data_IF_132238913832
#
_entry.id   IF_132238913832
#
_cell.length_a   1.000
_cell.length_b   1.000
_cell.length_c   1.000
_cell.angle_alpha   90.00
_cell.angle_beta   90.00
_cell.angle_gamma   90.00
#
_symmetry.space_group_name_H-M   'P 1'
#
loop_
_entity.id
_entity.type
_entity.pdbx_description
1 polymer ?
#
# COMPACT_ATOMS: atom_id res chain seq x y z
N UNK A 1 -14.49 10.47 -1.84
CA UNK A 1 -14.64 8.94 -2.28
C UNK A 1 -12.85 8.28 -1.91
N UNK A 2 -12.89 8.20 -0.56
CA UNK A 2 -11.35 7.71 0.12
C UNK A 2 -11.77 6.48 0.59
N UNK A 3 -10.92 5.78 -0.47
CA UNK A 3 -11.10 3.91 -0.79
C UNK A 3 -10.22 3.62 0.36
N UNK A 4 -10.78 2.98 1.59
CA UNK A 4 -10.14 2.12 2.65
C UNK A 4 -9.49 0.81 2.08
N UNK A 5 -8.17 0.54 2.03
CA UNK A 5 -7.86 -0.55 1.47
C UNK A 5 -7.52 -1.50 2.72
N UNK A 6 -8.40 -2.51 3.07
CA UNK A 6 -8.38 -3.21 4.13
C UNK A 6 -7.69 -4.56 3.32
N UNK A 7 -6.34 -4.54 3.88
CA UNK A 7 -5.27 -5.50 3.32
C UNK A 7 -5.69 -6.32 3.93
N UNK A 8 -6.11 -7.79 2.81
CA UNK A 8 -6.21 -9.36 3.29
C UNK A 8 -5.08 -10.09 3.21
N UNK A 9 -4.59 -10.66 4.22
CA UNK A 9 -3.37 -11.33 4.49
C UNK A 9 -3.30 -12.87 3.78
N UNK A 10 -3.51 -13.39 2.97
CA UNK A 10 -3.55 -14.94 2.16
C UNK A 10 -2.57 -15.70 3.05
N UNK A 11 -2.62 -16.19 3.79
CA UNK A 11 -1.45 -17.09 4.03
C UNK A 11 -1.13 -18.29 3.30
N UNK A 12 -0.02 -18.08 2.33
CA UNK A 12 0.08 -19.43 1.14
C UNK A 12 1.07 -20.06 1.63
N UNK A 13 0.54 -21.12 1.53
CA UNK A 13 1.02 -22.73 2.29
C UNK A 13 1.61 -22.90 1.00
N UNK A 14 2.94 -22.92 0.87
CA UNK A 14 3.78 -23.91 -0.49
C UNK A 14 3.97 -25.06 -0.10
N UNK A 15 3.24 -25.91 -0.70
CA UNK A 15 3.77 -27.41 -1.07
C UNK A 15 4.63 -27.63 -2.93
N UNK A 16 5.44 -28.49 -3.15
CA UNK A 16 6.18 -28.03 -4.32
C UNK A 16 5.49 -29.31 -5.29
N UNK A 17 5.24 -29.23 -6.80
CA UNK A 17 4.83 -30.17 -7.36
C UNK A 17 5.90 -29.65 -8.38
N UNK A 18 6.83 -30.50 -8.46
CA UNK A 18 7.77 -30.65 -10.02
C UNK A 18 6.89 -31.23 -11.47
N UNK A 19 6.88 -30.70 -12.34
CA UNK A 19 6.24 -31.66 -13.40
C UNK A 19 7.29 -30.77 -14.27
N UNK A 20 7.48 -32.03 -15.60
CA UNK A 20 8.80 -32.09 -16.23
C UNK A 20 7.97 -31.84 -17.35
N UNK A 21 9.18 -30.96 -18.20
CA UNK A 21 8.47 -30.92 -19.68
C UNK A 21 8.48 -32.13 -20.63
N UNK A 22 7.40 -31.84 -22.05
CA UNK A 22 7.78 -32.26 -22.86
C UNK A 22 7.07 -31.71 -24.22
N UNK A 23 7.78 -31.41 -24.94
CA UNK A 23 7.33 -30.86 -26.37
C UNK A 23 6.61 -31.24 -27.52
N UNK A 24 5.76 -30.33 -28.26
CA UNK A 24 5.55 -30.52 -29.60
C UNK A 24 4.93 -29.73 -30.64
N UNK A 25 5.67 -28.92 -31.10
CA UNK A 25 5.09 -28.55 -32.28
C UNK A 25 4.25 -28.28 -33.39
N UNK A 26 4.14 -27.55 -33.94
CA UNK A 26 3.61 -26.83 -35.59
C UNK A 26 2.94 -25.76 -35.95
N UNK A 27 4.22 -25.02 -36.42
CA UNK A 27 3.24 -23.87 -36.88
C UNK A 27 3.02 -24.21 -38.48
N UNK A 28 2.48 -23.28 -39.18
CA UNK A 28 2.76 -22.82 -40.29
C UNK A 28 1.37 -22.90 -41.31
N UNK A 29 1.51 -21.60 -42.51
CA UNK A 29 1.14 -21.11 -43.66
C UNK A 29 0.09 -19.48 -43.18
N UNK A 30 0.43 -18.59 -44.29
CA UNK A 30 1.26 -18.30 -45.59
C UNK A 30 0.39 -17.73 -46.45
N UNK A 31 1.30 -16.50 -46.65
CA UNK A 31 1.57 -15.57 -47.84
C UNK A 31 0.49 -15.13 -49.05
N UNK A 32 0.69 -14.44 -49.95
CA UNK A 32 1.69 -13.76 -50.61
C UNK A 32 1.65 -12.13 -50.24
N UNK A 33 2.85 -11.16 -50.86
CA UNK A 33 3.50 -11.15 -51.85
C UNK A 33 4.79 -10.83 -52.56
N UNK A 34 5.85 -11.09 -52.83
CA UNK A 34 6.93 -11.43 -53.67
C UNK A 34 7.64 -9.47 -53.33
N UNK A 35 8.62 -9.47 -53.11
CA UNK A 35 10.23 -9.69 -53.89
C UNK A 35 11.19 -8.49 -54.49
N UNK A 36 12.08 -8.05 -53.69
CA UNK A 36 13.09 -7.65 -54.46
C UNK A 36 14.40 -7.39 -53.39
N UNK A 37 15.51 -8.31 -53.51
CA UNK A 37 16.92 -7.68 -53.49
C UNK A 37 17.76 -6.70 -52.64
N UNK A 38 18.49 -7.52 -51.62
CA UNK A 38 19.08 -6.32 -50.85
C UNK A 38 20.57 -7.23 -49.86
N UNK A 39 21.67 -7.27 -50.75
CA UNK A 39 23.25 -7.06 -49.95
C UNK A 39 23.83 -7.81 -48.89
N UNK A 40 24.68 -8.04 -48.45
CA UNK A 40 25.11 -8.58 -47.59
C UNK A 40 25.77 -7.15 -46.57
N UNK A 41 25.92 -7.89 -45.39
CA UNK A 41 26.16 -7.47 -44.21
C UNK A 41 27.55 -6.27 -43.96
N UNK A 42 27.24 -5.43 -43.15
CA UNK A 42 28.13 -4.12 -43.10
C UNK A 42 28.78 -4.91 -41.84
N UNK A 43 30.04 -5.31 -41.54
CA UNK A 43 31.11 -4.95 -40.21
C UNK A 43 30.36 -3.85 -39.39
N UNK A 44 30.17 -3.99 -38.14
CA UNK A 44 30.63 -2.65 -36.97
C UNK A 44 31.40 -1.79 -37.04
N UNK A 45 30.43 -0.59 -37.16
CA UNK A 45 30.94 0.43 -36.76
C UNK A 45 32.27 0.56 -35.40
N UNK A 46 33.41 0.59 -35.40
CA UNK A 46 34.56 1.54 -34.10
C UNK A 46 33.72 2.39 -33.54
N UNK A 47 32.57 2.27 -32.41
CA UNK A 47 32.45 3.54 -31.74
C UNK A 47 33.60 4.55 -31.63
N UNK A 48 33.28 5.53 -32.24
CA UNK A 48 34.68 6.37 -31.63
C UNK A 48 34.27 7.27 -30.58
N UNK A 49 35.30 7.11 -29.43
CA UNK A 49 35.89 7.75 -28.19
C UNK A 49 35.47 8.94 -28.38
N UNK A 50 34.47 9.55 -27.46
CA UNK A 50 34.70 10.83 -27.06
C UNK A 50 36.21 11.69 -27.02
N UNK A 51 36.30 12.54 -27.16
CA UNK A 51 37.77 13.06 -26.77
C UNK A 51 37.96 13.87 -25.69
N UNK A 52 38.66 13.34 -24.78
CA UNK A 52 38.93 13.63 -23.28
C UNK A 52 38.92 15.35 -23.24
N UNK A 53 38.23 15.38 -22.37
CA UNK A 53 37.90 17.11 -22.00
C UNK A 53 39.39 17.12 -20.80
N UNK A 54 39.82 18.71 -20.78
CA UNK A 54 40.89 18.97 -19.72
C UNK A 54 40.49 19.12 -18.41
N UNK A 55 40.90 18.32 -17.06
CA UNK A 55 40.96 18.16 -16.23
C UNK A 55 40.86 20.02 -14.81
N UNK A 56 40.46 19.66 -13.74
CA UNK A 56 40.67 21.27 -13.41
C UNK A 56 42.12 21.47 -13.31
N UNK A 57 42.98 22.73 -13.97
CA UNK A 57 43.82 23.42 -13.83
C UNK A 57 44.71 23.29 -14.74
N UNK A 58 44.08 22.33 -16.12
CA UNK A 58 44.76 22.36 -17.14
C UNK A 58 43.91 22.99 -18.25
N UNK A 59 44.30 23.89 -18.97
CA UNK A 59 43.92 24.34 -20.55
C UNK A 59 43.86 23.17 -21.61
N UNK A 60 43.08 23.56 -22.66
CA UNK A 60 42.98 23.04 -24.19
C UNK A 60 44.24 22.64 -24.54
N UNK A 61 45.22 23.69 -24.74
CA UNK A 61 46.56 23.77 -24.89
C UNK A 61 47.62 22.21 -24.58
N UNK A 62 47.20 21.93 -23.19
CA UNK A 62 47.53 20.94 -22.61
C UNK A 62 46.85 19.58 -23.28
N UNK A 63 45.94 19.71 -23.93
CA UNK A 63 45.79 18.07 -25.01
C UNK A 63 46.15 17.84 -26.42
N UNK A 64 47.04 16.86 -26.48
CA UNK A 64 47.53 16.58 -28.09
C UNK A 64 46.94 17.16 -29.00
N UNK A 65 47.43 17.92 -29.85
CA UNK A 65 46.30 18.67 -30.94
C UNK A 65 45.92 16.84 -31.97
N UNK A 66 44.69 17.13 -32.15
CA UNK A 66 43.92 16.30 -33.29
C UNK A 66 44.53 16.20 -34.66
N UNK A 67 44.41 14.79 -34.80
CA UNK A 67 45.27 14.50 -35.74
C UNK A 67 44.94 15.23 -37.34
N UNK A 68 44.13 16.19 -37.53
CA UNK A 68 43.69 16.99 -38.14
C UNK A 68 44.12 18.92 -37.91
N UNK A 69 44.56 18.79 -36.69
CA UNK A 69 45.39 20.18 -36.44
C UNK A 69 46.48 20.96 -37.63
N UNK A 70 46.73 20.83 -38.58
CA UNK A 70 47.42 20.72 -39.60
C UNK A 70 46.45 20.96 -40.67
N UNK A 71 45.56 20.55 -40.78
CA UNK A 71 44.89 20.94 -42.20
C UNK A 71 44.34 22.03 -41.93
N UNK A 72 44.47 22.66 -43.50
CA UNK A 72 44.02 24.04 -44.21
C UNK A 72 42.44 23.77 -44.31
N UNK A 73 41.88 24.82 -43.66
CA UNK A 73 39.93 24.73 -43.87
C UNK A 73 40.13 24.75 -45.63
N UNK A 74 39.71 23.51 -46.48
CA UNK A 74 39.46 23.67 -47.83
C UNK A 74 38.41 24.80 -47.77
N UNK A 75 38.78 26.34 -48.78
CA UNK A 75 37.32 27.15 -48.78
C UNK A 75 36.12 25.98 -49.50
N UNK A 76 34.91 26.24 -48.92
CA UNK A 76 34.04 25.76 -48.82
C UNK A 76 33.84 25.59 -51.18
N UNK A 77 33.72 24.21 -51.12
CA UNK A 77 33.57 24.28 -52.81
C UNK A 77 32.31 25.54 -53.50
N UNK A 78 32.36 26.41 -54.49
CA UNK A 78 31.09 27.32 -54.92
C UNK A 78 29.96 26.88 -54.98
N UNK A 79 29.32 25.52 -55.42
CA UNK A 79 28.46 25.37 -55.60
C UNK A 79 27.49 25.03 -53.79
N UNK A 80 28.31 25.08 -52.78
CA UNK A 80 27.90 24.84 -51.85
C UNK A 80 27.98 25.97 -50.75
N UNK A 81 28.17 27.23 -51.50
CA UNK A 81 28.25 28.81 -51.04
C UNK A 81 26.65 29.12 -51.19
N UNK A 82 25.37 28.45 -51.50
CA UNK A 82 24.30 28.51 -51.57
C UNK A 82 23.64 29.73 -49.52
N UNK A 83 24.54 29.81 -49.14
CA UNK A 83 24.04 31.10 -48.29
C UNK A 83 23.63 32.18 -48.38
N UNK A 84 23.66 33.08 -49.80
CA UNK A 84 23.24 34.56 -49.91
C UNK A 84 22.33 34.35 -51.52
N UNK A 85 22.45 33.05 -52.13
CA UNK A 85 20.48 32.86 -52.89
C UNK A 85 19.82 32.15 -51.76
N UNK A 86 19.42 33.12 -51.07
CA UNK A 86 17.60 32.76 -50.91
C UNK A 86 17.74 33.48 -52.82
N UNK A 87 16.72 32.49 -52.81
CA UNK A 87 16.31 31.99 -54.53
C UNK A 87 15.19 33.20 -54.44
N UNK A 88 16.12 34.30 -55.46
CA UNK A 88 15.00 35.19 -56.26
C UNK A 88 13.84 34.41 -56.46
N UNK A 89 12.70 34.50 -56.09
CA UNK A 89 11.52 33.79 -57.02
C UNK A 89 10.94 34.41 -58.22
N UNK A 90 11.72 34.10 -59.32
CA UNK A 90 11.59 35.02 -60.56
C UNK A 90 10.68 34.11 -61.12
N UNK A 91 10.03 33.24 -60.51
CA UNK A 91 8.82 32.91 -61.22
C UNK A 91 7.75 34.07 -61.54
N UNK A 92 6.83 34.00 -63.10
CA UNK A 92 6.04 34.94 -62.85
C UNK A 92 4.83 34.59 -62.02
N UNK A 93 4.08 35.71 -61.12
CA UNK A 93 3.19 35.76 -60.06
C UNK A 93 2.34 34.97 -60.66
N UNK A 94 1.42 33.57 -59.88
CA UNK A 94 0.82 32.26 -60.08
C UNK A 94 -0.22 32.94 -60.46
N UNK A 95 -0.90 32.74 -62.11
CA UNK A 95 -2.16 33.15 -62.89
C UNK A 95 -3.26 32.77 -62.10
N UNK A 96 -4.49 33.91 -61.99
CA UNK A 96 -5.43 33.68 -61.61
C UNK A 96 -6.19 32.30 -61.98
N UNK A 97 -5.94 31.91 -63.00
CA UNK A 97 -6.40 30.01 -62.93
C UNK A 97 -6.00 29.67 -61.98
N UNK A 98 -4.47 29.34 -61.78
CA UNK A 98 -3.42 28.73 -61.37
C UNK A 98 -4.09 28.82 -59.12
N UNK A 99 -3.84 30.47 -59.11
CA UNK A 99 -4.70 30.44 -57.80
C UNK A 99 -6.63 29.90 -57.45
N UNK A 100 -6.82 30.03 -58.45
CA UNK A 100 -8.66 29.06 -58.77
C UNK A 100 -7.93 27.53 -58.53
N UNK A 101 -7.55 27.28 -59.30
CA UNK A 101 -7.16 25.71 -58.64
C UNK A 101 -6.20 25.20 -57.46
N UNK A 102 -5.67 25.95 -56.78
CA UNK A 102 -4.71 25.63 -56.05
C UNK A 102 -6.11 25.78 -54.81
N UNK A 103 -7.20 27.24 -54.53
CA UNK A 103 -8.19 27.26 -53.69
C UNK A 103 -8.79 25.62 -53.87
N UNK A 104 -8.97 25.45 -54.95
CA UNK A 104 -10.36 23.90 -55.50
C UNK A 104 -9.59 22.75 -54.55
N UNK A 105 -8.49 23.02 -55.02
CA UNK A 105 -7.31 21.52 -54.10
C UNK A 105 -7.53 21.73 -52.73
N UNK A 106 -7.40 22.93 -52.69
CA UNK A 106 -7.25 22.81 -50.95
C UNK A 106 -8.91 22.73 -50.38
N UNK A 107 -9.92 23.23 -50.86
CA UNK A 107 -11.38 23.13 -50.56
C UNK A 107 -11.67 21.57 -50.79
N UNK A 108 -11.01 20.50 -51.58
CA UNK A 108 -11.24 19.01 -51.83
C UNK A 108 -10.33 18.33 -50.51
N UNK A 109 -9.25 18.83 -50.58
CA UNK A 109 -8.39 18.45 -49.47
C UNK A 109 -9.04 18.29 -48.19
N UNK A 110 -9.66 19.85 -47.84
CA UNK A 110 -10.41 19.67 -46.77
C UNK A 110 -11.88 18.84 -46.35
N UNK A 111 -12.47 18.98 -47.60
CA UNK A 111 -13.47 17.81 -47.44
C UNK A 111 -13.14 16.50 -47.55
N UNK A 112 -11.80 15.97 -47.88
CA UNK A 112 -11.42 14.33 -47.77
C UNK A 112 -11.12 14.07 -46.22
N UNK A 113 -10.16 15.31 -45.74
CA UNK A 113 -9.48 15.28 -44.26
C UNK A 113 -11.04 15.24 -43.11
N UNK A 114 -11.90 16.07 -43.79
CA UNK A 114 -13.46 15.91 -43.02
C UNK A 114 -13.64 14.59 -42.98
N UNK A 115 -13.85 14.04 -43.63
CA UNK A 115 -14.60 12.40 -44.38
C UNK A 115 -14.08 11.32 -43.81
N UNK A 116 -12.31 11.60 -43.51
CA UNK A 116 -11.76 10.76 -42.96
C UNK A 116 -11.79 11.22 -41.60
N UNK A 117 -11.99 12.14 -40.48
CA UNK A 117 -11.74 12.19 -39.61
C UNK A 117 -13.38 11.81 -39.05
N UNK A 118 -14.61 11.96 -39.67
CA UNK A 118 -15.56 11.23 -39.23
C UNK A 118 -16.20 9.89 -39.59
N UNK A 119 -15.51 9.47 -40.60
CA UNK A 119 -14.87 7.66 -40.55
C UNK A 119 -14.29 7.37 -39.37
N UNK A 120 -12.89 7.83 -39.16
CA UNK A 120 -12.02 7.73 -38.00
C UNK A 120 -12.96 7.50 -36.64
N UNK A 121 -14.09 8.43 -36.02
CA UNK A 121 -14.40 8.88 -35.02
C UNK A 121 -16.00 7.78 -35.33
N UNK A 122 -16.57 7.66 -36.05
CA UNK A 122 -17.42 6.75 -36.11
C UNK A 122 -17.38 5.27 -35.99
N UNK A 123 -16.02 4.58 -36.31
CA UNK A 123 -15.15 3.57 -36.16
C UNK A 123 -14.56 3.39 -34.45
N UNK A 124 -13.98 4.41 -33.60
CA UNK A 124 -13.54 4.72 -32.78
C UNK A 124 -15.01 4.44 -31.76
N UNK A 125 -16.04 4.78 -32.00
CA UNK A 125 -17.44 4.95 -31.83
C UNK A 125 -17.46 3.56 -31.54
N UNK A 126 -17.31 2.74 -32.43
CA UNK A 126 -18.06 0.74 -32.17
C UNK A 126 -17.15 0.36 -31.77
N UNK A 127 -16.06 1.16 -31.82
CA UNK A 127 -14.93 0.05 -31.04
C UNK A 127 -15.11 0.03 -29.89
N UNK A 128 -15.32 1.19 -29.04
CA UNK A 128 -15.38 2.06 -27.34
C UNK A 128 -16.59 0.97 -26.98
N UNK A 129 -17.53 1.22 -28.06
CA UNK A 129 -18.93 0.19 -28.08
C UNK A 129 -19.02 -1.50 -27.65
N UNK A 130 -18.00 -1.59 -27.98
CA UNK A 130 -17.88 -2.85 -28.71
C UNK A 130 -17.13 -3.56 -26.99
N UNK A 131 -16.02 -2.80 -27.14
CA UNK A 131 -15.39 -2.94 -25.99
C UNK A 131 -16.05 -2.68 -24.39
N UNK A 132 -16.71 -2.15 -24.31
CA UNK A 132 -17.17 -1.80 -23.41
C UNK A 132 -18.24 -3.04 -22.81
N UNK A 133 -19.01 -3.32 -24.48
CA UNK A 133 -19.92 -4.66 -24.31
C UNK A 133 -19.44 -5.77 -23.45
N UNK A 134 -18.37 -6.06 -24.54
CA UNK A 134 -17.83 -7.63 -24.20
C UNK A 134 -17.16 -7.22 -22.95
N UNK A 135 -16.33 -6.69 -22.62
CA UNK A 135 -16.18 -6.19 -20.95
C UNK A 135 -17.53 -6.60 -19.74
N UNK A 136 -18.52 -5.79 -19.97
CA UNK A 136 -19.78 -6.35 -19.37
C UNK A 136 -20.06 -7.68 -19.04
N UNK A 137 -20.27 -8.26 -20.78
CA UNK A 137 -20.73 -9.73 -20.42
C UNK A 137 -19.45 -10.32 -19.55
N UNK A 138 -18.39 -10.30 -19.99
CA UNK A 138 -17.14 -10.96 -19.46
C UNK A 138 -17.14 -10.73 -17.34
N UNK A 139 -17.12 -9.60 -17.32
CA UNK A 139 -17.59 -9.18 -15.86
C UNK A 139 -18.64 -9.60 -15.43
N UNK A 140 -19.94 -10.08 -15.88
CA UNK A 140 -21.08 -10.86 -15.65
C UNK A 140 -21.17 -11.95 -15.38
N UNK A 141 -20.54 -12.63 -16.10
CA UNK A 141 -19.92 -14.19 -16.30
C UNK A 141 -19.14 -14.12 -14.42
N UNK A 142 -17.89 -13.26 -14.90
CA UNK A 142 -17.29 -13.70 -13.76
C UNK A 142 -17.68 -13.57 -12.40
N UNK A 143 -18.83 -12.30 -12.29
CA UNK A 143 -19.43 -11.97 -10.91
C UNK A 143 -20.56 -13.14 -10.53
N UNK A 144 -20.65 -13.73 -11.55
CA UNK A 144 -21.95 -15.42 -11.36
C UNK A 144 -21.11 -16.28 -10.73
N UNK A 145 -19.71 -16.43 -11.25
CA UNK A 145 -19.08 -17.44 -10.54
C UNK A 145 -18.32 -17.25 -9.58
N UNK A 146 -18.30 -16.26 -9.22
CA UNK A 146 -17.57 -15.58 -7.94
C UNK A 146 -18.51 -15.69 -6.60
N UNK A 147 -20.03 -15.10 -7.07
CA UNK A 147 -21.28 -15.01 -6.06
C UNK A 147 -21.06 -16.81 -6.07
N UNK A 148 -21.32 -17.66 -6.22
CA UNK A 148 -21.47 -19.18 -6.24
C UNK A 148 -20.53 -19.64 -5.84
N UNK A 149 -18.99 -19.09 -6.04
CA UNK A 149 -17.94 -20.06 -5.23
C UNK A 149 -17.84 -19.37 -3.68
N UNK A 150 -18.06 -17.83 -3.30
CA UNK A 150 -18.57 -17.65 -2.45
C UNK A 150 -19.56 -18.21 -1.20
N UNK A 151 -20.65 -18.32 -2.10
CA UNK A 151 -21.40 -19.14 -1.48
C UNK A 151 -21.35 -20.35 -0.71
N UNK A 152 -20.79 -21.15 -1.65
CA UNK A 152 -19.82 -22.98 -1.26
C UNK A 152 -19.26 -22.60 -0.12
N UNK A 153 -17.93 -21.76 -0.51
CA UNK A 153 -16.65 -21.30 0.12
C UNK A 153 -17.98 -21.31 1.98
N UNK A 154 -18.71 -20.33 2.21
CA UNK A 154 -19.12 -19.81 3.19
C UNK A 154 -20.23 -20.88 3.89
N UNK A 155 -20.89 -21.75 2.84
CA UNK A 155 -21.43 -23.09 3.76
C UNK A 155 -20.35 -23.92 4.22
N UNK A 156 -19.24 -24.22 3.61
CA UNK A 156 -18.21 -25.03 3.67
C UNK A 156 -17.92 -24.43 5.23
N UNK A 157 -17.48 -22.80 5.35
CA UNK A 157 -17.15 -22.38 6.74
C UNK A 157 -17.79 -23.13 7.55
N UNK A 158 -19.81 -22.73 7.67
CA UNK A 158 -20.46 -23.21 8.42
C UNK A 158 -20.31 -24.60 8.71
N UNK A 159 -20.52 -25.30 7.84
CA UNK A 159 -20.27 -26.75 8.35
C UNK A 159 -18.80 -26.98 8.99
N UNK A 160 -17.60 -26.57 8.98
CA UNK A 160 -16.36 -26.32 9.79
C UNK A 160 -16.78 -25.88 11.18
N UNK A 161 -17.33 -24.88 11.44
CA UNK A 161 -17.77 -24.07 12.39
C UNK A 161 -18.62 -25.16 13.20
N UNK A 162 -19.35 -26.03 13.51
CA UNK A 162 -20.18 -27.13 13.43
C UNK A 162 -19.29 -28.31 14.09
N UNK A 163 -18.58 -28.72 13.34
CA UNK A 163 -17.68 -29.51 13.34
C UNK A 163 -16.79 -29.32 14.59
N UNK A 164 -15.97 -28.62 14.54
CA UNK A 164 -15.06 -28.15 15.66
C UNK A 164 -15.89 -27.36 16.70
N UNK A 165 -16.94 -26.79 16.86
CA UNK A 165 -18.52 -27.23 18.10
C UNK A 165 -18.17 -28.43 18.57
N UNK A 166 -18.95 -29.25 17.89
CA UNK A 166 -19.36 -30.64 17.99
C UNK A 166 -17.85 -31.46 18.93
N UNK A 167 -16.67 -31.22 18.41
CA UNK A 167 -15.27 -31.65 18.50
C UNK A 167 -14.85 -31.47 19.97
N UNK A 168 -15.16 -29.95 20.34
CA UNK A 168 -14.55 -29.33 21.39
C UNK A 168 -15.60 -29.44 22.53
N UNK A 169 -17.09 -29.69 22.06
CA UNK A 169 -18.15 -30.56 23.34
C UNK A 169 -17.39 -32.03 23.69
N UNK A 170 -17.31 -32.46 22.68
CA UNK A 170 -17.51 -34.41 22.92
C UNK A 170 -15.92 -34.24 23.59
N UNK A 171 -15.01 -33.70 23.06
CA UNK A 171 -13.07 -33.52 23.97
C UNK A 171 -13.21 -32.11 24.80
N UNK A 172 -13.51 -32.12 26.05
CA UNK A 172 -13.01 -30.63 26.45
C UNK A 172 -11.68 -30.31 27.06
N UNK A 173 -11.29 -31.77 27.39
CA UNK A 173 -9.97 -31.31 28.27
C UNK A 173 -8.71 -31.72 27.44
N UNK A 174 -8.32 -32.01 26.48
CA UNK A 174 -7.59 -32.29 25.66
C UNK A 174 -6.36 -31.39 24.71
N UNK A 175 -5.39 -31.17 25.60
CA UNK A 175 -4.31 -29.99 25.64
C UNK A 175 -4.31 -29.59 24.52
N UNK A 176 -3.94 -30.82 23.21
CA UNK A 176 -3.48 -30.51 22.28
C UNK A 176 -4.34 -30.26 21.07
N UNK A 177 -5.57 -31.14 20.64
CA UNK A 177 -6.35 -31.16 19.75
C UNK A 177 -7.72 -30.40 20.26
N UNK A 178 -7.79 -29.97 21.53
CA UNK A 178 -8.66 -29.31 22.31
C UNK A 178 -8.43 -27.39 21.68
N UNK A 179 -7.00 -27.59 22.51
CA UNK A 179 -6.89 -26.52 22.26
C UNK A 179 -6.49 -25.66 20.78
N UNK A 180 -5.77 -26.57 19.90
CA UNK A 180 -5.84 -26.37 18.23
C UNK A 180 -6.99 -26.18 17.64
N UNK A 181 -8.35 -27.08 17.87
CA UNK A 181 -9.07 -26.81 17.74
C UNK A 181 -10.31 -25.69 18.25
N UNK A 182 -9.94 -25.12 19.37
CA UNK A 182 -10.80 -24.08 19.74
C UNK A 182 -10.01 -23.16 18.85
N UNK A 183 -8.42 -22.84 18.46
CA UNK A 183 -7.62 -22.03 17.91
C UNK A 183 -8.30 -21.41 16.10
N UNK A 184 -8.49 -23.19 15.44
CA UNK A 184 -9.11 -22.64 14.26
C UNK A 184 -10.10 -22.34 14.42
N UNK A 185 -11.46 -22.77 15.57
CA UNK A 185 -12.56 -22.16 15.85
C UNK A 185 -12.96 -20.83 15.27
N UNK A 186 -11.98 -19.83 16.23
CA UNK A 186 -11.75 -18.38 16.69
C UNK A 186 -11.28 -18.00 15.37
N UNK A 187 -10.74 -18.08 14.16
CA UNK A 187 -10.21 -18.18 12.80
C UNK A 187 -11.58 -18.09 12.30
N UNK A 188 -12.17 -19.22 12.26
CA UNK A 188 -13.41 -19.36 11.47
C UNK A 188 -14.43 -18.30 11.91
N UNK A 189 -14.75 -17.71 13.27
CA UNK A 189 -16.12 -17.14 13.99
C UNK A 189 -15.47 -15.33 13.66
N UNK A 190 -13.95 -15.30 13.41
CA UNK A 190 -13.87 -13.64 12.68
C UNK A 190 -13.84 -13.98 11.17
N UNK A 191 -13.68 -14.85 10.66
CA UNK A 191 -14.12 -14.62 9.28
C UNK A 191 -15.41 -14.38 9.08
N UNK A 192 -16.18 -15.45 9.91
CA UNK A 192 -17.96 -14.95 9.66
C UNK A 192 -18.42 -13.65 10.19
N UNK A 193 -17.24 -13.21 11.01
CA UNK A 193 -17.71 -11.70 11.39
C UNK A 193 -17.63 -11.06 10.61
N UNK A 194 -16.06 -11.00 9.72
CA UNK A 194 -15.76 -9.84 9.13
C UNK A 194 -16.80 -10.12 7.69
N UNK A 195 -17.11 -11.05 7.63
CA UNK A 195 -18.16 -11.23 6.32
C UNK A 195 -19.24 -10.41 6.55
N UNK A 196 -20.10 -10.62 7.47
CA UNK A 196 -21.42 -10.06 8.12
C UNK A 196 -20.94 -8.77 8.07
N UNK A 197 -20.33 -9.02 8.65
CA UNK A 197 -19.86 -6.75 8.36
C UNK A 197 -19.49 -6.24 7.24
N UNK A 198 -18.96 -7.03 6.46
CA UNK A 198 -18.70 -6.36 4.97
C UNK A 198 -20.28 -6.60 4.33
N UNK A 199 -20.92 -7.60 4.27
CA UNK A 199 -22.60 -7.72 3.81
C UNK A 199 -23.01 -6.69 4.54
N UNK A 200 -23.17 -6.31 5.74
CA UNK A 200 -24.00 -5.28 6.53
C UNK A 200 -23.84 -3.87 5.81
N UNK A 201 -22.26 -3.36 6.11
CA UNK A 201 -21.74 -2.25 5.28
C UNK A 201 -22.56 -2.05 3.63
N UNK A 202 -21.95 -2.69 2.76
CA UNK A 202 -22.53 -3.01 1.38
C UNK A 202 -24.29 -2.76 1.46
N UNK A 203 -24.86 -3.29 1.90
CA UNK A 203 -26.39 -3.23 2.43
C UNK A 203 -26.74 -1.53 2.40
N UNK A 204 -26.39 -1.54 3.61
CA UNK A 204 -26.48 -0.22 4.41
C UNK A 204 -26.27 1.39 3.91
N UNK A 205 -25.90 1.57 2.68
CA UNK A 205 -25.20 2.45 1.77
C UNK A 205 -24.63 4.02 2.68
N UNK A 206 -25.01 3.36 4.23
CA UNK A 206 -24.28 4.54 5.02
C UNK A 206 -22.67 3.28 5.29
N UNK A 207 -21.92 3.59 5.45
CA UNK A 207 -21.40 2.41 6.16
C UNK A 207 -20.66 3.05 6.84
N UNK A 208 -21.36 2.97 8.19
CA UNK A 208 -21.13 3.38 9.81
C UNK A 208 -21.16 2.78 10.73
N UNK A 209 -20.28 1.99 11.11
CA UNK A 209 -20.34 0.99 11.74
C UNK A 209 -18.31 0.32 12.10
N UNK A 210 -18.46 -0.29 13.81
CA UNK A 210 -17.37 -1.33 13.74
C UNK A 210 -17.98 -2.45 13.82
N UNK A 211 -16.89 -3.47 13.00
CA UNK A 211 -16.76 -5.11 13.25
C UNK A 211 -17.56 -5.24 14.86
N UNK A 212 -18.37 -6.38 14.52
CA UNK A 212 -18.40 -6.80 15.83
C UNK A 212 -17.46 -8.72 16.45
N UNK A 213 -16.34 -8.68 16.53
CA UNK A 213 -15.26 -9.87 16.86
C UNK A 213 -15.56 -10.71 18.26
N UNK A 214 -17.03 -9.91 19.05
CA UNK A 214 -17.15 -10.56 20.72
C UNK A 214 -16.90 -12.04 20.63
N UNK A 215 -17.83 -12.93 19.37
CA UNK A 215 -17.60 -14.46 19.43
C UNK A 215 -16.08 -14.71 19.81
N UNK A 216 -14.94 -14.34 18.42
CA UNK A 216 -13.57 -14.11 18.56
C UNK A 216 -12.81 -14.37 19.63
N UNK A 217 -12.90 -13.32 20.23
CA UNK A 217 -12.43 -12.75 21.55
C UNK A 217 -12.44 -13.46 22.91
N UNK A 218 -14.28 -13.76 23.22
CA UNK A 218 -14.69 -14.92 24.39
C UNK A 218 -14.08 -15.99 24.07
N UNK A 219 -13.96 -16.64 22.57
CA UNK A 219 -13.40 -18.28 22.78
C UNK A 219 -12.18 -18.35 22.81
N UNK A 220 -10.74 -17.14 22.03
CA UNK A 220 -9.63 -17.38 22.74
C UNK A 220 -9.21 -16.97 23.92
N UNK A 221 -9.78 -15.96 25.28
CA UNK A 221 -10.11 -15.80 26.63
C UNK A 221 -10.25 -17.30 27.03
N UNK A 222 -11.46 -18.04 26.47
CA UNK A 222 -11.51 -19.18 27.24
C UNK A 222 -10.26 -20.10 26.90
N UNK A 223 -10.02 -19.88 25.82
CA UNK A 223 -8.96 -20.91 25.41
C UNK A 223 -7.47 -20.44 26.27
N UNK A 224 -7.35 -19.22 26.77
CA UNK A 224 -6.20 -19.07 27.78
C UNK A 224 -6.27 -19.30 28.92
N UNK A 225 -7.58 -19.31 29.22
CA UNK A 225 -7.77 -19.69 30.87
C UNK A 225 -7.83 -21.37 30.69
N UNK A 226 -8.19 -22.23 29.84
CA UNK A 226 -8.53 -23.64 30.09
C UNK A 226 -7.28 -24.51 29.22
N UNK A 227 -6.23 -23.61 28.53
CA UNK A 227 -5.09 -23.85 28.18
C UNK A 227 -4.10 -23.08 28.05
N UNK A 228 -3.40 -22.87 29.28
CA UNK A 228 -2.29 -21.65 29.31
C UNK A 228 -1.29 -21.72 29.04
N UNK A 229 -1.12 -23.22 28.75
CA UNK A 229 0.87 -23.79 28.54
C UNK A 229 0.28 -24.17 26.37
N UNK A 230 -0.84 -23.10 25.76
CA UNK A 230 -1.06 -23.36 24.74
C UNK A 230 -0.11 -23.11 23.72
N UNK A 231 0.47 -23.67 22.92
CA UNK A 231 1.74 -23.81 22.04
C UNK A 231 1.82 -22.40 21.25
N UNK A 232 0.75 -21.76 21.10
CA UNK A 232 0.68 -20.88 19.89
C UNK A 232 -0.34 -19.73 20.55
N UNK A 233 0.01 -19.20 21.99
CA UNK A 233 0.02 -18.14 23.26
C UNK A 233 0.11 -16.85 22.42
N UNK A 234 0.87 -16.63 21.71
CA UNK A 234 1.65 -15.47 20.47
C UNK A 234 0.28 -15.05 19.81
N UNK A 235 0.00 -16.16 18.82
CA UNK A 235 -0.77 -16.17 17.79
C UNK A 235 -2.37 -15.74 18.60
N UNK A 236 -2.46 -15.82 19.67
CA UNK A 236 -4.04 -16.17 20.72
C UNK A 236 -3.93 -14.30 20.86
N UNK A 237 -3.07 -14.15 21.66
CA UNK A 237 -3.06 -12.52 21.90
C UNK A 237 -2.86 -11.37 21.18
N UNK A 238 -2.33 -12.13 19.92
CA UNK A 238 -2.01 -11.28 18.59
C UNK A 238 -3.45 -10.86 18.36
N UNK A 239 -4.11 -12.43 18.00
CA UNK A 239 -5.76 -11.82 17.07
C UNK A 239 -6.77 -11.58 18.05
N UNK A 240 -6.34 -11.94 19.58
CA UNK A 240 -7.15 -10.71 20.35
C UNK A 240 -7.26 -9.43 20.21
N UNK A 241 -5.85 -8.70 20.30
CA UNK A 241 -5.51 -7.39 20.10
C UNK A 241 -6.14 -7.02 18.86
N UNK A 242 -5.49 -7.61 18.08
CA UNK A 242 -6.46 -7.62 16.48
C UNK A 242 -7.98 -7.09 16.36
N UNK A 243 -8.24 -7.92 16.64
CA UNK A 243 -9.84 -7.81 17.24
C UNK A 243 -10.64 -6.90 17.52
N UNK A 244 -9.90 -6.63 18.97
CA UNK A 244 -10.45 -5.57 19.97
C UNK A 244 -9.71 -3.89 19.62
N UNK A 245 -9.16 -3.97 18.54
CA UNK A 245 -8.35 -2.46 17.77
C UNK A 245 -9.25 -2.38 16.68
N UNK A 246 -9.57 -3.45 16.15
CA UNK A 246 -10.59 -3.07 14.65
C UNK A 246 -11.95 -2.94 15.50
N UNK A 247 -12.15 -3.25 16.69
CA UNK A 247 -13.33 -2.73 17.54
C UNK A 247 -13.54 -1.25 18.01
N UNK A 248 -12.72 -0.71 17.68
CA UNK A 248 -12.49 0.69 18.80
C UNK A 248 -12.03 0.45 19.89
N UNK A 249 -11.13 -0.86 20.37
CA UNK A 249 -10.98 -0.89 22.20
C UNK A 249 -9.45 -0.80 21.69
N UNK A 250 -8.76 0.19 21.86
CA UNK A 250 -7.25 0.07 21.40
C UNK A 250 -6.54 -0.18 22.55
N UNK A 251 -7.18 0.64 24.18
CA UNK A 251 -6.21 0.95 24.89
C UNK A 251 -6.46 -1.18 25.70
N UNK A 252 -7.62 -2.14 25.61
CA UNK A 252 -7.70 -3.43 26.13
C UNK A 252 -6.63 -4.18 25.02
N UNK A 253 -6.61 -3.94 23.47
CA UNK A 253 -5.82 -4.68 22.58
C UNK A 253 -4.24 -4.39 22.86
N UNK A 254 -4.23 -2.97 23.14
CA UNK A 254 -2.43 -2.55 24.15
C UNK A 254 -2.47 -3.68 25.10
N UNK A 255 -2.86 -3.83 25.93
CA UNK A 255 -2.72 -4.90 27.08
C UNK A 255 -2.77 -6.28 26.64
N UNK A 256 -3.32 -6.76 25.79
CA UNK A 256 -3.31 -8.10 25.13
C UNK A 256 -1.70 -8.18 24.40
N UNK A 257 -1.42 -7.01 23.74
CA UNK A 257 -0.20 -6.85 22.97
C UNK A 257 0.82 -7.04 24.14
N UNK A 258 0.75 -6.37 24.90
CA UNK A 258 1.71 -5.79 25.96
C UNK A 258 1.86 -7.40 26.78
N UNK A 259 0.83 -8.15 26.79
CA UNK A 259 1.35 -9.66 27.66
C UNK A 259 1.57 -10.46 26.66
N UNK A 260 1.59 -10.11 25.05
CA UNK A 260 2.62 -11.03 24.09
C UNK A 260 4.09 -10.87 24.35
N UNK A 261 4.45 -9.12 24.34
CA UNK A 261 5.53 -8.53 23.59
C UNK A 261 6.28 -8.62 24.77
N UNK A 262 5.64 -8.87 26.24
CA UNK A 262 6.15 -8.24 27.74
C UNK A 262 5.75 -9.35 28.76
N UNK A 263 5.48 -10.37 28.27
CA UNK A 263 4.77 -11.01 29.43
C UNK A 263 5.06 -10.66 31.06
N UNK A 264 6.61 -10.81 30.82
CA UNK A 264 7.16 -11.08 32.23
C UNK A 264 7.28 -9.30 33.01
N UNK A 265 6.15 -8.04 32.47
CA UNK A 265 5.95 -7.06 33.31
C UNK A 265 4.39 -7.17 32.85
N UNK A 266 3.76 -7.29 32.23
CA UNK A 266 2.45 -7.53 32.12
C UNK A 266 1.69 -8.60 31.84
N UNK A 267 0.22 -8.53 32.30
CA UNK A 267 -0.36 -9.40 32.46
C UNK A 267 -2.04 -9.32 31.78
N UNK A 268 -2.25 -10.07 30.93
CA UNK A 268 -4.01 -9.54 29.98
C UNK A 268 -4.78 -10.70 30.91
N UNK A 269 -5.99 -9.47 31.35
CA UNK A 269 -6.54 -10.17 32.55
C UNK A 269 -8.03 -10.22 31.44
N UNK A 270 -8.25 -10.29 30.64
CA UNK A 270 -9.84 -9.72 29.76
C UNK A 270 -10.22 -9.08 30.23
N UNK A 271 -10.29 -7.75 31.09
CA UNK A 271 -11.28 -7.02 31.32
C UNK A 271 -10.19 -5.58 30.72
N UNK A 272 -10.50 -4.89 30.36
CA UNK A 272 -9.97 -3.23 30.41
C UNK A 272 -9.45 -2.89 31.32
N UNK A 273 -8.43 -2.13 31.98
CA UNK A 273 -8.21 -1.74 33.13
C UNK A 273 -8.90 -0.99 34.15
N UNK A 274 -9.46 -1.07 35.05
CA UNK A 274 -10.06 0.19 36.12
C UNK A 274 -9.29 1.11 35.45
N UNK A 275 -10.03 2.62 35.09
CA UNK A 275 -9.73 3.86 34.94
C UNK A 275 -9.07 4.04 36.72
N UNK A 276 -8.25 4.53 36.45
CA UNK A 276 -7.01 4.87 37.84
C UNK A 276 -8.21 6.05 38.48
N UNK A 277 -8.64 6.26 39.83
CA UNK A 277 -9.35 6.83 40.16
C UNK A 277 -8.18 8.28 39.92
N UNK A 278 -9.32 9.57 39.28
CA UNK A 278 -8.65 10.84 39.03
C UNK A 278 -8.40 11.16 40.70
N UNK A 279 -7.39 11.62 41.17
CA UNK A 279 -7.17 12.27 42.37
C UNK A 279 -7.93 13.08 42.74
N UNK A 280 -8.73 13.06 43.69
CA UNK A 280 -9.97 13.61 44.32
C UNK A 280 -9.51 15.01 44.52
N UNK A 281 -9.46 16.10 44.02
CA UNK A 281 -8.63 17.43 44.24
C UNK A 281 -8.85 18.47 42.87
N UNK A 282 -9.81 18.30 42.36
CA UNK A 282 -10.47 19.69 41.24
C UNK A 282 -11.63 20.01 41.08
N UNK A 283 -12.36 20.27 42.04
CA UNK A 283 -13.45 20.99 42.08
C UNK A 283 -13.43 22.97 40.93
N UNK A 284 -14.02 22.30 39.88
CA UNK A 284 -14.29 23.37 38.99
C UNK A 284 -15.35 24.65 39.76
N UNK A 285 -14.41 25.21 40.00
CA UNK A 285 -15.30 26.60 40.76
C UNK A 285 -14.57 28.01 40.59
N UNK A 286 -14.97 28.54 39.55
CA UNK A 286 -14.40 29.81 39.55
C UNK A 286 -13.68 30.64 40.01
N UNK A 287 -13.00 31.87 39.34
CA UNK A 287 -13.16 33.32 39.76
C UNK A 287 -12.15 33.80 39.91
N UNK A 288 -11.42 34.96 38.86
CA UNK A 288 -10.58 35.86 39.38
C UNK A 288 -9.50 36.55 38.73
N UNK A 289 -9.34 36.87 38.01
CA UNK A 289 -8.04 38.03 37.62
C UNK A 289 -6.83 37.94 37.60
N UNK A 290 -5.94 38.31 36.92
CA UNK A 290 -5.78 39.60 36.05
C UNK A 290 -4.14 39.65 35.60
N UNK A 291 -3.54 39.91 34.33
CA UNK A 291 -2.50 40.71 33.80
C UNK A 291 -1.19 39.93 33.48
N UNK A 292 -0.95 39.73 32.10
CA UNK A 292 -0.31 40.54 31.25
C UNK A 292 0.27 39.93 30.29
N UNK A 293 0.31 40.03 29.04
CA UNK A 293 0.95 39.95 28.23
C UNK A 293 0.01 39.40 26.70
N UNK A 294 -1.18 40.07 26.09
CA UNK A 294 -1.42 39.98 24.51
C UNK A 294 -1.48 38.94 23.75
N UNK A 295 -2.75 38.34 23.35
CA UNK A 295 -2.78 37.73 22.59
C UNK A 295 -4.25 37.42 22.73
N UNK A 296 -5.55 37.89 21.62
CA UNK A 296 -7.02 37.25 22.46
C UNK A 296 -7.17 36.06 21.49
N UNK A 297 -8.50 35.57 22.51
CA UNK A 297 -9.18 33.99 22.21
C UNK A 297 -9.92 34.76 21.20
N UNK A 298 -10.33 35.36 20.84
CA UNK A 298 -11.04 36.01 19.47
C UNK A 298 -10.16 35.56 18.07
N UNK A 299 -8.58 35.68 18.00
CA UNK A 299 -7.86 35.36 16.60
C UNK A 299 -7.51 34.43 17.00
N UNK A 300 -7.52 33.59 17.91
CA UNK A 300 -7.16 31.85 18.24
C UNK A 300 -7.59 31.28 19.17
N UNK A 301 -9.15 30.71 18.39
CA UNK A 301 -9.80 30.24 19.53
C UNK A 301 -9.05 28.74 19.91
N UNK A 302 -7.86 28.35 19.99
CA UNK A 302 -7.51 27.65 20.17
C UNK A 302 -6.84 27.67 21.52
N UNK A 303 -6.46 28.87 22.23
CA UNK A 303 -6.08 29.49 23.25
C UNK A 303 -7.40 29.05 24.01
N UNK A 304 -8.59 29.32 23.94
CA UNK A 304 -9.42 29.63 24.67
C UNK A 304 -9.87 27.87 25.22
N UNK A 305 -9.27 26.83 24.53
CA UNK A 305 -9.60 25.39 25.14
C UNK A 305 -8.64 25.21 26.46
N UNK A 306 -9.22 25.71 27.64
CA UNK A 306 -8.05 25.39 28.50
C UNK A 306 -7.09 24.65 29.00
N UNK A 307 -5.86 25.34 28.90
CA UNK A 307 -4.64 24.67 29.04
C UNK A 307 -4.36 23.58 30.43
N UNK A 308 -5.51 22.46 30.23
CA UNK A 308 -5.28 21.64 31.55
C UNK A 308 -3.51 21.41 32.07
N UNK A 309 -2.99 22.00 32.57
CA UNK A 309 -2.21 22.21 33.78
C UNK A 309 -0.82 20.96 32.92
N UNK A 310 -0.56 22.06 31.73
CA UNK A 310 0.90 20.99 30.96
C UNK A 310 2.06 21.60 31.86
N UNK A 311 2.32 21.40 32.85
CA UNK A 311 3.71 21.62 34.31
C UNK A 311 3.18 20.91 35.78
N UNK A 312 2.71 19.59 35.57
CA UNK A 312 2.86 18.94 36.42
C UNK A 312 4.43 18.59 36.59
N UNK A 313 5.15 18.76 37.78
CA UNK A 313 6.75 18.66 37.81
C UNK A 313 7.54 17.14 37.28
N UNK A 314 7.80 17.77 36.24
CA UNK A 314 8.64 16.37 35.51
C UNK A 314 8.55 15.24 36.38
N UNK A 315 7.88 14.50 36.19
CA UNK A 315 8.15 12.95 36.77
C UNK A 315 9.40 12.42 35.65
N UNK A 316 10.82 11.69 36.34
CA UNK A 316 11.52 10.95 35.59
C UNK A 316 11.05 10.17 34.80
N UNK A 317 11.50 9.57 33.54
CA UNK A 317 10.38 8.85 32.71
C UNK A 317 11.70 7.20 33.15
N UNK A 318 10.37 6.52 33.43
CA UNK A 318 10.51 5.45 33.59
C UNK A 318 10.47 4.41 32.29
N UNK A 319 11.44 3.53 31.57
CA UNK A 319 10.82 2.78 30.56
C UNK A 319 10.54 2.07 31.08
N UNK A 320 8.64 1.48 30.76
CA UNK A 320 8.36 0.29 30.96
C UNK A 320 8.39 -1.02 30.29
N UNK A 321 9.49 -0.88 29.43
CA UNK A 321 9.68 -1.70 28.22
C UNK A 321 10.84 -2.31 28.24
N UNK A 322 12.11 -1.59 29.14
CA UNK A 322 13.11 -1.87 29.92
C UNK A 322 13.10 -3.83 30.03
N UNK A 323 13.95 -4.60 29.54
CA UNK A 323 14.13 -5.82 30.14
C UNK A 323 13.12 -6.63 29.55
N UNK A 324 12.20 -6.43 28.77
CA UNK A 324 10.94 -7.13 28.52
C UNK A 324 11.38 -8.99 27.71
N UNK A 325 10.20 -9.56 28.00
CA UNK A 325 10.57 -11.06 27.37
C UNK A 325 8.85 -10.86 27.05
N UNK A 326 9.04 -11.81 25.60
CA UNK A 326 7.74 -12.29 25.12
C UNK A 326 7.36 -13.53 25.57
N UNK A 327 5.66 -13.75 25.45
CA UNK A 327 4.79 -14.96 26.21
C UNK A 327 5.71 -16.45 25.85
N UNK A 328 6.02 -16.13 24.34
CA UNK A 328 6.90 -17.73 24.10
C UNK A 328 8.49 -17.14 23.55
N UNK A 329 9.36 -18.05 22.80
CA UNK A 329 10.80 -17.39 22.88
C UNK A 329 10.92 -17.08 21.22
N UNK A 330 9.88 -17.59 20.64
CA UNK A 330 9.85 -17.72 19.59
C UNK A 330 8.77 -17.08 18.80
N UNK A 331 7.91 -16.05 19.26
CA UNK A 331 6.69 -15.43 19.16
C UNK A 331 6.72 -14.88 18.09
N UNK A 332 5.97 -14.90 17.26
CA UNK A 332 6.09 -14.17 15.29
C UNK A 332 5.57 -12.94 15.35
N UNK A 333 4.95 -12.85 16.38
CA UNK A 333 4.23 -11.15 15.97
C UNK A 333 5.05 -10.07 16.55
N UNK A 334 6.47 -10.43 17.52
CA UNK A 334 7.02 -9.41 18.70
C UNK A 334 6.88 -7.86 17.86
N UNK A 335 7.68 -8.18 16.61
CA UNK A 335 7.90 -6.76 16.12
C UNK A 335 6.67 -5.72 15.50
N UNK A 336 5.35 -6.67 15.11
CA UNK A 336 4.70 -5.85 14.57
C UNK A 336 3.90 -5.70 15.92
N UNK A 337 3.62 -6.46 16.93
CA UNK A 337 2.77 -5.60 17.90
C UNK A 337 3.67 -4.72 19.00
N UNK A 338 5.44 -4.43 18.67
CA UNK A 338 6.24 -3.23 19.34
C UNK A 338 6.05 -2.23 18.31
N UNK A 339 5.60 -2.29 16.97
CA UNK A 339 4.91 -1.00 16.42
C UNK A 339 3.69 -0.68 17.03
N UNK A 340 2.50 -1.27 16.90
CA UNK A 340 1.09 -1.51 17.25
C UNK A 340 0.87 -0.62 19.03
N UNK A 341 2.17 -1.55 19.73
CA UNK A 341 1.97 -0.41 21.12
C UNK A 341 2.45 0.86 20.76
N UNK A 342 3.20 0.95 20.06
CA UNK A 342 4.03 2.41 19.46
C UNK A 342 3.23 3.36 18.78
N UNK A 343 2.27 2.75 18.33
CA UNK A 343 0.91 3.53 17.14
C UNK A 343 -0.03 3.81 18.68
N UNK A 344 -0.55 2.99 19.74
CA UNK A 344 -1.16 3.20 20.70
C UNK A 344 -0.60 4.81 21.48
N UNK A 345 0.72 4.51 21.90
CA UNK A 345 0.80 5.69 22.61
C UNK A 345 0.96 6.96 21.86
N UNK A 346 1.00 6.66 20.46
CA UNK A 346 1.31 7.98 19.60
C UNK A 346 0.56 9.15 19.21
N UNK A 347 -1.19 7.64 18.88
CA UNK A 347 -1.91 8.30 18.98
C UNK A 347 -3.61 8.37 19.74
N UNK A 348 -3.14 7.29 20.74
CA UNK A 348 -4.69 7.55 21.73
C UNK A 348 -3.68 7.44 23.13
N UNK A 349 -2.62 7.79 23.82
CA UNK A 349 -2.50 8.35 25.00
C UNK A 349 -1.48 9.32 25.17
N UNK A 350 -2.82 10.35 26.22
CA UNK A 350 -2.80 11.66 26.43
C UNK A 350 -2.14 11.54 27.57
N UNK A 351 -1.06 10.83 28.56
CA UNK A 351 -0.98 10.80 29.60
C UNK A 351 0.65 11.29 29.74
N UNK A 352 1.42 11.95 31.02
CA UNK A 352 2.54 11.80 31.09
C UNK A 352 3.49 11.01 30.09
N UNK A 353 4.59 11.73 29.73
CA UNK A 353 5.16 10.23 29.12
C UNK A 353 5.05 9.18 27.84
N UNK A 354 3.96 9.29 27.46
CA UNK A 354 2.97 9.07 26.03
C UNK A 354 4.16 8.83 24.87
N UNK A 355 4.65 9.70 24.30
CA UNK A 355 5.65 9.60 23.38
C UNK A 355 6.94 9.10 24.08
N UNK A 356 7.33 9.12 24.86
CA UNK A 356 8.76 8.27 25.38
C UNK A 356 8.25 7.31 25.24
N UNK A 357 7.50 6.58 25.85
CA UNK A 357 6.55 4.96 25.56
C UNK A 357 6.57 5.08 24.27
N UNK A 358 5.94 5.52 23.14
CA UNK A 358 5.83 5.29 21.96
C UNK A 358 7.03 5.29 21.41
N UNK A 359 8.70 6.25 21.84
CA UNK A 359 9.98 6.32 21.26
C UNK A 359 10.49 4.67 21.80
N UNK A 360 10.16 4.58 23.06
CA UNK A 360 10.70 3.06 22.89
C UNK A 360 10.13 2.04 22.62
N UNK A 361 8.86 1.73 22.53
CA UNK A 361 8.42 0.66 21.79
C UNK A 361 8.44 0.39 19.86
N UNK A 362 8.67 1.70 19.24
CA UNK A 362 9.38 1.93 18.12
C UNK A 362 10.58 1.24 18.20
N UNK A 363 11.63 1.77 19.50
CA UNK A 363 12.95 1.49 19.39
C UNK A 363 13.08 -0.35 19.44
N UNK A 364 12.17 -1.35 20.02
CA UNK A 364 12.17 -2.59 19.91
C UNK A 364 11.99 -2.85 18.72
N UNK A 365 11.27 -2.09 17.69
CA UNK A 365 11.36 -2.94 16.13
C UNK A 365 12.90 -2.35 15.91
N UNK A 366 13.48 -1.34 15.71
CA UNK A 366 14.86 -1.05 15.36
C UNK A 366 15.83 -1.90 15.96
N UNK A 367 15.98 -2.90 16.73
CA UNK A 367 16.73 -3.71 17.12
C UNK A 367 16.97 -5.03 16.26
N UNK A 368 15.89 -5.00 15.27
CA UNK A 368 16.23 -5.61 14.04
C UNK A 368 15.86 -4.99 12.80
N UNK A 369 16.85 -4.43 12.23
CA UNK A 369 17.07 -4.28 11.07
C UNK A 369 16.27 -5.02 9.68
N UNK A 370 16.78 -6.45 9.84
CA UNK A 370 15.69 -7.55 8.86
C UNK A 370 14.23 -7.48 8.93
N UNK A 371 13.69 -7.05 9.92
CA UNK A 371 12.35 -7.23 10.07
C UNK A 371 11.51 -6.49 9.05
N UNK A 372 10.64 -6.82 8.34
CA UNK A 372 9.59 -5.92 7.85
C UNK A 372 9.08 -4.64 8.29
N UNK A 373 8.68 -4.64 9.49
CA UNK A 373 8.62 -3.21 10.07
C UNK A 373 9.31 -2.40 10.47
N UNK A 374 10.90 -2.68 10.36
CA UNK A 374 11.94 -1.47 10.66
C UNK A 374 11.88 -0.26 9.84
N UNK A 375 11.74 -0.25 8.67
CA UNK A 375 11.52 1.04 7.80
C UNK A 375 9.96 1.75 8.53
N UNK A 376 9.10 1.03 8.69
CA UNK A 376 7.81 1.66 9.11
C UNK A 376 8.23 2.10 10.75
N UNK A 377 8.77 1.57 11.24
CA UNK A 377 9.23 2.03 12.90
C UNK A 377 10.62 3.41 13.08
N UNK A 378 11.30 3.19 11.87
CA UNK A 378 12.40 4.04 11.56
C UNK A 378 11.73 5.77 10.97
N UNK A 379 10.69 5.21 10.54
CA UNK A 379 9.93 6.28 9.98
C UNK A 379 9.03 7.08 11.28
N UNK A 380 8.85 6.34 11.81
CA UNK A 380 8.02 6.93 13.44
C UNK A 380 8.80 7.74 14.48
#
# INVERSE_FOLDING_TARGET
>A
MRSLRIALLLALVAAPVQAQDEDAGAADAGAPSTEADAGAPAAPAETAQPLPMPGPGQSLSDVAPPPWADTTDVPSPAFLDTTDRRIADERPPPTPEQVAALREMEAELDRFAGVGRAYRDSVNSILVREYHRRRRERQAGYARQIREEERLQNEARDRAIRLFEAFIRRYPTDPTYTADAMFRLGELYYERSAIRFQEQAESDNIGSGLPDFTDTIELYRTLLQRFPDYRSLDGVYYLIGYCLNEMGRQEEARLAWLNLACANHFQYTGAPPTPEPTPEGGEGGGEGGEGSGEFTEEEHPALGLGGSNILSPETPFVDPYDGCTPVVPNARFVMEVWLRIGEYHFDFDFEPHALDRAISAYGKVLEDPTDRNYNLALYK
#
